data_IF_209762668201
#
_entry.id   IF_209762668201
#
_cell.length_a   1.000
_cell.length_b   1.000
_cell.length_c   1.000
_cell.angle_alpha   90.00
_cell.angle_beta   90.00
_cell.angle_gamma   90.00
#
_symmetry.space_group_name_H-M   'P 1'
#
loop_
_entity.id
_entity.type
_entity.pdbx_description
1 polymer ?
#
# COMPACT_ATOMS: atom_id res chain seq x y z
N UNK A 1 5.35 -8.30 -17.75
CA UNK A 1 5.96 -7.08 -16.77
C UNK A 1 5.75 -6.18 -17.52
N UNK A 2 4.76 -4.79 -17.18
CA UNK A 2 4.97 -3.41 -17.59
C UNK A 2 6.17 -2.69 -17.38
N UNK A 3 6.70 -1.94 -17.93
CA UNK A 3 7.90 -0.87 -17.69
C UNK A 3 8.21 0.51 -18.23
N UNK A 4 8.07 1.68 -17.41
CA UNK A 4 8.30 3.22 -18.15
C UNK A 4 9.31 3.90 -17.22
N UNK A 5 9.64 4.77 -17.95
CA UNK A 5 10.57 6.06 -17.12
C UNK A 5 9.26 6.78 -16.64
N UNK A 6 9.74 6.96 -15.01
CA UNK A 6 9.28 8.19 -14.21
C UNK A 6 10.08 9.43 -13.62
N UNK A 7 10.27 10.36 -14.65
CA UNK A 7 10.94 11.52 -14.30
C UNK A 7 10.21 12.50 -13.30
N UNK A 8 11.67 12.55 -12.24
CA UNK A 8 10.90 13.84 -11.28
C UNK A 8 12.04 14.36 -10.55
N UNK A 9 12.51 15.40 -10.62
CA UNK A 9 13.12 16.34 -9.88
C UNK A 9 14.47 16.13 -10.78
N UNK A 10 14.48 16.26 -11.90
CA UNK A 10 16.05 15.70 -12.50
C UNK A 10 16.07 14.12 -12.80
N UNK A 11 15.26 13.38 -11.89
CA UNK A 11 16.19 12.13 -11.68
C UNK A 11 15.24 11.22 -12.39
N UNK A 12 15.40 9.90 -13.58
CA UNK A 12 14.44 9.21 -14.16
C UNK A 12 14.80 7.79 -13.47
N UNK A 13 13.45 7.37 -12.97
CA UNK A 13 13.40 6.23 -12.08
C UNK A 13 12.32 5.05 -13.16
N UNK A 14 13.31 3.90 -13.10
CA UNK A 14 12.81 2.89 -14.14
C UNK A 14 11.45 2.26 -13.16
N UNK A 15 10.35 1.90 -13.93
CA UNK A 15 8.89 1.68 -12.87
C UNK A 15 8.78 0.24 -13.44
N UNK A 16 8.46 -0.64 -12.85
CA UNK A 16 8.14 -2.02 -13.31
C UNK A 16 7.11 -2.14 -12.68
N UNK A 17 5.59 -3.02 -13.71
CA UNK A 17 4.50 -3.31 -12.71
C UNK A 17 4.56 -5.05 -13.32
N UNK A 18 4.03 -5.56 -12.33
CA UNK A 18 3.51 -7.28 -12.74
C UNK A 18 2.92 -7.62 -11.76
N UNK A 19 2.35 -9.04 -12.22
CA UNK A 19 2.02 -9.66 -10.71
C UNK A 19 3.29 -10.50 -10.52
N UNK A 20 3.46 -10.55 -8.97
CA UNK A 20 3.88 -11.45 -8.16
C UNK A 20 5.13 -12.20 -8.99
N UNK A 21 4.51 -13.27 -9.42
CA UNK A 21 4.95 -14.48 -10.23
C UNK A 21 6.41 -13.80 -11.59
N UNK A 22 5.78 -12.71 -12.17
CA UNK A 22 7.12 -12.11 -12.68
C UNK A 22 7.95 -11.65 -12.07
N UNK A 23 8.25 -11.38 -11.24
CA UNK A 23 9.17 -10.90 -10.25
C UNK A 23 10.21 -12.09 -9.37
N UNK A 24 9.48 -13.50 -9.56
CA UNK A 24 9.98 -14.81 -9.10
C UNK A 24 11.74 -14.52 -8.88
N UNK A 25 12.20 -14.50 -9.59
CA UNK A 25 14.26 -13.95 -9.56
C UNK A 25 14.42 -13.15 -8.65
N UNK A 26 13.78 -11.83 -8.93
CA UNK A 26 14.13 -10.82 -7.91
C UNK A 26 13.11 -10.89 -6.43
N UNK A 27 12.36 -11.63 -6.23
CA UNK A 27 11.43 -11.83 -4.90
C UNK A 27 12.56 -11.77 -3.98
N UNK A 28 13.21 -11.88 -3.69
CA UNK A 28 14.31 -11.84 -2.49
C UNK A 28 15.00 -10.67 -2.38
N UNK A 29 15.30 -10.12 -3.54
CA UNK A 29 15.92 -8.56 -3.33
C UNK A 29 14.53 -7.55 -3.29
N UNK A 30 13.45 -7.64 -3.62
CA UNK A 30 12.04 -6.83 -3.10
C UNK A 30 11.95 -7.32 -1.20
N UNK A 31 11.95 -8.51 -0.95
CA UNK A 31 11.67 -8.92 0.21
C UNK A 31 13.40 -8.02 1.22
N UNK A 32 14.69 -7.65 0.68
CA UNK A 32 15.32 -7.55 1.57
C UNK A 32 15.32 -6.04 1.50
N UNK A 33 14.53 -5.47 0.61
CA UNK A 33 14.04 -3.79 0.46
C UNK A 33 13.01 -3.57 1.43
N UNK A 34 11.93 -4.55 1.35
CA UNK A 34 10.88 -4.52 2.71
C UNK A 34 10.92 -4.58 3.47
N UNK A 35 11.31 -5.84 4.23
CA UNK A 35 11.97 -6.35 5.73
C UNK A 35 12.46 -5.23 6.46
N UNK A 36 13.52 -4.01 6.33
CA UNK A 36 13.81 -2.94 7.02
C UNK A 36 12.80 -2.09 7.41
N UNK A 37 11.84 -1.89 6.47
CA UNK A 37 11.03 -0.41 6.08
C UNK A 37 9.23 -0.57 5.95
N UNK A 38 8.92 -1.98 5.73
CA UNK A 38 7.73 -2.24 5.26
C UNK A 38 6.69 -1.94 7.45
N UNK A 39 7.14 -2.38 8.12
CA UNK A 39 6.62 -2.23 9.38
C UNK A 39 5.53 -3.47 9.85
N UNK A 40 6.17 -4.50 8.94
CA UNK A 40 5.16 -5.57 8.92
C UNK A 40 6.67 -7.31 9.45
N UNK A 41 6.15 -7.80 10.45
CA UNK A 41 7.05 -9.38 10.76
C UNK A 41 7.42 -9.25 9.22
N UNK A 42 8.93 -10.14 8.97
CA UNK A 42 9.09 -10.83 7.40
C UNK A 42 8.96 -11.79 7.88
N UNK A 43 8.31 -12.98 8.16
CA UNK A 43 8.09 -14.05 7.82
C UNK A 43 6.07 -13.61 7.28
N UNK A 44 5.54 -12.57 7.61
CA UNK A 44 4.50 -12.38 7.35
C UNK A 44 4.78 -11.87 5.26
N UNK A 45 6.42 -10.91 5.34
CA UNK A 45 6.35 -10.32 4.40
C UNK A 45 6.39 -11.52 3.29
N UNK A 46 7.36 -12.27 3.83
CA UNK A 46 8.07 -13.74 2.94
C UNK A 46 6.99 -14.52 2.66
N UNK A 47 5.87 -14.64 3.26
CA UNK A 47 4.68 -15.53 3.37
C UNK A 47 4.01 -14.89 1.87
N UNK A 48 3.87 -13.58 1.79
CA UNK A 48 2.22 -12.87 1.15
C UNK A 48 3.13 -12.09 0.24
N UNK A 49 4.11 -11.32 0.13
CA UNK A 49 4.90 -10.91 -0.96
C UNK A 49 4.70 -11.41 -1.83
N UNK A 50 5.39 -13.18 -2.09
CA UNK A 50 5.34 -13.44 -3.84
C UNK A 50 4.12 -13.66 -4.04
N UNK A 51 3.09 -13.63 -3.18
CA UNK A 51 1.46 -13.94 -3.73
C UNK A 51 0.89 -12.44 -4.20
N UNK A 52 1.24 -11.44 -4.35
CA UNK A 52 0.90 -10.31 -4.51
C UNK A 52 0.31 -9.94 -5.88
N UNK A 53 -1.06 -9.88 -5.70
CA UNK A 53 -1.91 -9.33 -7.42
C UNK A 53 -0.93 -8.78 -8.18
N UNK A 54 -0.66 -7.47 -7.74
CA UNK A 54 0.44 -6.61 -8.48
C UNK A 54 1.64 -6.07 -7.38
N UNK A 55 2.75 -6.07 -7.92
CA UNK A 55 3.83 -5.68 -7.62
C UNK A 55 4.14 -4.24 -8.40
N UNK A 56 4.35 -3.22 -7.23
CA UNK A 56 4.93 -2.23 -8.73
C UNK A 56 6.30 -1.23 -7.76
N UNK A 57 7.40 -1.80 -8.30
CA UNK A 57 8.83 -1.17 -8.65
C UNK A 57 9.49 -0.16 -9.24
N UNK A 58 10.04 0.72 -8.15
CA UNK A 58 10.72 1.42 -8.91
C UNK A 58 12.20 1.44 -8.45
N UNK A 59 13.08 1.21 -9.69
CA UNK A 59 14.43 1.53 -9.48
C UNK A 59 15.19 2.73 -9.96
N UNK A 60 16.64 2.96 -8.99
CA UNK A 60 17.40 3.99 -9.64
C UNK A 60 19.15 3.44 -9.93
N UNK A 61 19.79 3.68 -10.90
CA UNK A 61 20.86 3.30 -10.79
C UNK A 61 21.13 1.67 -10.45
N UNK A 62 20.00 0.59 -10.95
CA UNK A 62 20.10 -0.58 -10.81
C UNK A 62 19.84 -0.82 -9.18
N UNK A 63 19.34 -0.34 -8.29
CA UNK A 63 18.72 -0.74 -7.64
C UNK A 63 17.25 0.02 -6.97
N UNK A 64 16.63 -1.58 -6.22
CA UNK A 64 14.99 -0.53 -5.95
C UNK A 64 15.19 0.23 -5.13
N UNK A 65 14.53 1.26 -5.05
CA UNK A 65 14.09 1.95 -4.24
C UNK A 65 13.03 2.60 -3.62
N UNK A 66 11.83 2.33 -4.29
CA UNK A 66 10.68 2.37 -3.63
C UNK A 66 10.00 0.55 -4.39
N UNK A 67 9.01 0.46 -3.61
CA UNK A 67 8.03 -0.88 -4.03
C UNK A 67 6.48 -0.82 -3.77
N UNK A 68 5.56 -1.03 -3.76
CA UNK A 68 4.26 -1.04 -3.57
C UNK A 68 3.53 -2.28 -3.88
N UNK A 69 2.79 -2.78 -2.78
CA UNK A 69 1.87 -4.44 -3.76
C UNK A 69 -0.12 -3.69 -3.95
N UNK A 70 -0.18 -4.65 -4.80
CA UNK A 70 -1.36 -4.94 -4.22
C UNK A 70 -1.83 -6.47 -3.75
N UNK A 71 -1.74 -6.56 -3.08
CA UNK A 71 -2.09 -8.28 -1.93
C UNK A 71 -2.90 -8.71 -2.59
N UNK A 72 -2.88 -10.02 -2.27
CA UNK A 72 -3.99 -11.10 -2.68
C UNK A 72 -5.12 -11.19 -1.55
N UNK A 73 -5.99 -11.51 -1.92
CA UNK A 73 -7.22 -11.27 -0.62
C UNK A 73 -6.99 -12.70 0.60
N UNK A 74 -7.30 -11.65 1.62
CA UNK A 74 -6.65 -12.40 2.80
C UNK A 74 -8.14 -12.59 3.83
N UNK A 75 -8.76 -13.86 3.76
CA UNK A 75 -10.19 -13.32 4.36
C UNK A 75 -10.00 -13.43 5.85
N UNK A 76 -9.06 -14.07 6.28
CA UNK A 76 -8.79 -13.74 7.51
C UNK A 76 -8.44 -12.25 8.42
N UNK A 77 -7.77 -11.71 7.73
CA UNK A 77 -6.69 -11.01 7.81
C UNK A 77 -8.33 -9.48 7.33
N UNK A 78 -8.92 -9.70 6.65
CA UNK A 78 -10.55 -8.73 6.14
C UNK A 78 -11.29 -8.53 7.30
N UNK A 79 -11.59 -10.00 8.15
CA UNK A 79 -12.19 -10.54 8.97
C UNK A 79 -12.10 -9.62 9.75
N UNK A 80 -10.91 -9.85 10.61
CA UNK A 80 -9.83 -8.92 11.71
C UNK A 80 -10.22 -7.11 11.81
N UNK A 81 -10.06 -6.89 10.17
CA UNK A 81 -10.11 -5.28 9.88
C UNK A 81 -11.29 -5.15 10.03
N UNK A 82 -12.82 -5.62 9.48
CA UNK A 82 -13.78 -5.40 9.89
C UNK A 82 -14.32 -5.76 11.07
N UNK A 83 -13.74 -6.49 11.85
CA UNK A 83 -14.33 -6.34 13.42
C UNK A 83 -13.37 -5.43 14.34
N UNK A 84 -12.63 -4.91 13.60
CA UNK A 84 -11.70 -3.81 14.47
C UNK A 84 -12.08 -2.38 14.10
N UNK A 85 -12.63 -2.28 12.93
CA UNK A 85 -12.89 -0.61 12.34
C UNK A 85 -14.11 -0.50 12.30
N UNK A 86 -15.44 -1.76 12.73
CA UNK A 86 -16.73 -1.49 13.28
C UNK A 86 -17.35 -1.62 11.49
N UNK A 87 -16.56 -1.40 10.65
CA UNK A 87 -17.10 -1.06 9.40
C UNK A 87 -17.32 -2.28 8.25
N UNK A 88 -18.60 -2.53 7.66
CA UNK A 88 -19.03 -3.46 7.01
C UNK A 88 -18.20 -4.03 5.53
N UNK A 89 -16.75 -4.55 6.12
CA UNK A 89 -15.56 -4.74 5.10
C UNK A 89 -16.16 -5.67 4.22
N UNK A 90 -16.19 -5.77 2.60
CA UNK A 90 -16.44 -7.08 1.95
C UNK A 90 -14.92 -7.90 2.02
N UNK A 91 -15.13 -9.12 2.30
CA UNK A 91 -13.65 -10.08 3.00
C UNK A 91 -12.98 -10.51 1.58
N UNK A 92 -13.43 -10.41 0.58
CA UNK A 92 -13.23 -10.33 -1.26
C UNK A 92 -12.03 -9.46 -1.22
N UNK A 93 -12.11 -8.06 -0.75
CA UNK A 93 -11.45 -6.94 -1.51
C UNK A 93 -9.79 -7.59 -1.06
N UNK A 94 -9.14 -7.09 -2.40
CA UNK A 94 -7.62 -6.68 -1.90
C UNK A 94 -7.33 -5.56 -1.62
N UNK A 95 -6.17 -5.37 -0.80
CA UNK A 95 -5.73 -4.60 0.10
C UNK A 95 -4.31 -3.84 -0.56
N UNK A 96 -4.37 -2.31 -0.97
CA UNK A 96 -3.34 -2.30 -1.32
C UNK A 96 -2.29 -1.80 -0.13
N UNK A 97 -0.98 -1.87 0.01
CA UNK A 97 0.31 -1.87 1.28
C UNK A 97 1.25 -2.28 0.57
N UNK A 98 2.19 -2.80 1.65
CA UNK A 98 3.21 -2.50 1.70
C UNK A 98 4.01 -1.90 0.72
N UNK A 99 4.03 -0.60 1.25
CA UNK A 99 4.19 0.96 0.24
C UNK A 99 5.85 1.07 1.34
N UNK A 100 6.53 0.75 0.62
CA UNK A 100 8.18 1.58 1.23
C UNK A 100 8.84 2.51 0.19
N UNK A 101 9.49 3.57 0.41
CA UNK A 101 10.64 4.07 -0.44
C UNK A 101 11.31 3.94 0.57
N UNK A 102 13.01 4.12 0.14
CA UNK A 102 14.16 4.93 0.76
C UNK A 102 14.10 5.76 0.87
N UNK A 103 14.97 6.27 1.98
CA UNK A 103 15.08 7.42 2.27
C UNK A 103 15.45 8.74 2.11
N UNK A 104 16.83 8.31 1.19
CA UNK A 104 17.34 9.05 0.13
C UNK A 104 16.18 9.67 -1.13
N UNK A 105 15.07 8.97 -1.31
CA UNK A 105 14.40 9.00 -2.35
C UNK A 105 13.00 9.32 -2.03
N UNK A 106 13.21 10.26 -0.59
CA UNK A 106 11.51 11.00 -0.26
C UNK A 106 11.56 12.25 -0.70
N UNK A 107 10.10 12.53 -1.28
CA UNK A 107 9.91 13.75 -1.36
C UNK A 107 9.37 14.12 -3.19
N UNK A 108 9.77 12.67 -3.48
CA UNK A 108 9.98 12.43 -5.17
C UNK A 108 8.83 11.90 -5.49
N UNK A 109 8.14 11.74 -4.76
CA UNK A 109 6.77 11.14 -5.34
C UNK A 109 6.66 9.95 -6.02
N UNK A 110 7.45 9.08 -5.46
CA UNK A 110 7.50 7.81 -6.01
C UNK A 110 6.09 6.59 -5.45
N UNK A 111 6.00 7.21 -4.08
CA UNK A 111 5.20 5.91 -3.27
C UNK A 111 3.59 6.60 -4.50
N UNK A 112 3.38 7.64 -4.35
CA UNK A 112 2.06 7.71 -5.02
C UNK A 112 2.51 7.45 -6.53
N UNK A 113 2.95 7.32 -7.27
CA UNK A 113 3.19 7.54 -8.29
C UNK A 113 2.87 5.53 -8.74
N UNK A 114 3.70 4.67 -7.60
CA UNK A 114 3.48 3.24 -7.39
C UNK A 114 1.71 3.25 -6.96
N UNK A 115 1.56 4.09 -6.30
CA UNK A 115 0.23 3.39 -5.51
C UNK A 115 -0.99 4.00 -6.71
N UNK A 116 -1.08 5.08 -7.61
CA UNK A 116 -2.02 5.30 -8.84
C UNK A 116 -1.42 4.17 -9.65
N UNK A 117 -0.10 3.80 -10.24
CA UNK A 117 -0.16 2.97 -11.27
C UNK A 117 -0.97 1.34 -11.04
N UNK A 118 -0.30 1.32 -9.53
CA UNK A 118 -2.07 -0.30 -8.91
C UNK A 118 -3.35 0.22 -8.98
N UNK A 119 -3.29 1.59 -8.70
CA UNK A 119 -4.79 1.51 -8.74
C UNK A 119 -5.45 1.61 -10.17
N UNK A 120 -4.81 1.93 -11.62
CA UNK A 120 -5.24 2.27 -12.60
C UNK A 120 -5.72 0.45 -13.36
N UNK A 121 -4.65 -0.72 -12.42
CA UNK A 121 -4.89 -1.91 -12.58
C UNK A 121 -6.34 -2.30 -11.98
N UNK A 122 -6.44 -1.63 -11.00
CA UNK A 122 -7.88 -2.39 -9.99
C UNK A 122 -8.85 -1.93 -10.69
N UNK A 123 -10.09 -2.90 -11.14
CA UNK A 123 -11.49 -2.65 -11.98
C UNK A 123 -12.53 -2.67 -11.29
N UNK A 124 -12.54 -2.81 -9.78
CA UNK A 124 -13.51 -2.86 -8.34
C UNK A 124 -12.99 -1.77 -7.23
N UNK A 125 -13.39 -2.22 -6.14
CA UNK A 125 -13.14 -1.82 -4.91
C UNK A 125 -11.71 -2.39 -4.03
N UNK A 126 -11.10 -1.55 -3.11
CA UNK A 126 -9.76 -2.27 -2.75
C UNK A 126 -10.12 -1.31 -1.13
N UNK A 127 -9.52 -2.29 -0.26
CA UNK A 127 -8.90 -1.57 0.90
C UNK A 127 -7.34 -1.13 1.37
N UNK A 128 -7.36 -0.26 1.90
CA UNK A 128 -5.81 0.21 2.97
C UNK A 128 -5.88 0.16 3.87
N UNK A 129 -5.11 -0.17 5.01
CA UNK A 129 -4.37 -0.30 6.38
C UNK A 129 -3.63 1.15 6.20
N UNK A 130 -3.78 1.85 7.59
CA UNK A 130 -2.86 2.72 7.29
C UNK A 130 -2.28 3.37 8.88
N UNK A 131 -1.27 3.53 9.09
CA UNK A 131 -0.90 3.90 10.76
C UNK A 131 -1.48 5.40 10.58
N UNK A 132 -2.30 5.59 11.66
CA UNK A 132 -2.59 7.43 11.81
C UNK A 132 -1.35 8.01 12.25
N UNK A 133 -1.21 9.17 11.69
CA UNK A 133 -0.06 10.32 11.24
C UNK A 133 0.75 9.94 10.22
N UNK A 134 0.55 8.88 9.61
CA UNK A 134 1.51 8.88 8.43
C UNK A 134 0.65 9.48 7.87
N UNK A 135 1.17 10.58 7.72
CA UNK A 135 0.64 11.67 6.50
C UNK A 135 0.85 11.65 5.18
N UNK A 136 2.45 11.25 4.69
CA UNK A 136 2.61 11.04 3.62
C UNK A 136 1.65 9.96 3.20
N UNK A 137 1.57 9.03 3.29
CA UNK A 137 0.57 7.75 2.96
C UNK A 137 -0.71 8.15 3.19
N UNK A 138 -1.22 8.49 4.24
CA UNK A 138 -2.68 9.34 3.80
C UNK A 138 -2.88 10.42 2.97
N UNK A 139 -2.33 11.04 2.38
CA UNK A 139 -2.00 12.09 0.89
C UNK A 139 -2.04 11.35 -0.13
N UNK A 140 -1.11 10.00 0.05
CA UNK A 140 -0.91 9.57 -1.01
C UNK A 140 -2.30 8.33 -1.40
N UNK A 141 -3.38 8.19 -0.63
CA UNK A 141 -4.01 6.98 -0.59
C UNK A 141 -5.21 7.93 -1.41
N UNK A 142 -5.47 9.26 -0.75
CA UNK A 142 -6.51 10.33 -0.55
C UNK A 142 -6.88 10.27 -2.14
N UNK A 143 -5.35 10.72 -2.79
CA UNK A 143 -5.38 10.93 -4.22
C UNK A 143 -5.52 9.84 -5.14
N UNK A 144 -5.67 8.38 -4.66
CA UNK A 144 -6.14 7.61 -5.11
C UNK A 144 -7.69 7.10 -5.02
N UNK A 145 -8.36 7.94 -4.57
CA UNK A 145 -9.37 7.62 -3.93
C UNK A 145 -9.90 7.23 -3.10
N UNK A 146 -9.02 6.79 -1.94
CA UNK A 146 -9.79 5.92 -1.03
C UNK A 146 -10.20 7.51 -0.16
N UNK A 147 -11.17 6.71 1.44
CA UNK A 147 -12.02 7.46 1.98
C UNK A 147 -12.02 6.58 3.37
N UNK A 148 -11.53 7.48 4.56
CA UNK A 148 -11.61 6.76 6.30
C UNK A 148 -12.78 6.03 5.87
N UNK A 149 -12.99 4.69 6.68
CA UNK A 149 -14.27 3.91 7.22
C UNK A 149 -13.82 3.54 8.75
N UNK A 150 -14.97 3.72 9.15
CA UNK A 150 -15.38 2.96 10.33
C UNK A 150 -14.26 3.87 11.36
N UNK A 151 -14.14 2.77 12.60
CA UNK A 151 -13.34 3.74 13.96
C UNK A 151 -11.35 3.14 13.44
N UNK A 152 -10.78 3.87 14.00
CA UNK A 152 -9.16 3.73 14.34
C UNK A 152 -9.43 2.20 15.18
N UNK A 153 -8.22 1.76 15.38
CA UNK A 153 -7.94 0.76 16.44
C UNK A 153 -6.82 0.46 16.98
N UNK A 154 -6.19 0.16 18.06
CA UNK A 154 -4.97 -0.03 18.76
C UNK A 154 -4.07 -1.12 18.13
N UNK A 155 -3.12 -0.87 17.73
CA UNK A 155 -1.99 -1.87 17.29
C UNK A 155 -0.52 -1.99 18.46
N UNK A 156 0.38 -2.82 18.31
CA UNK A 156 1.30 -2.73 19.30
C UNK A 156 2.62 -3.07 17.79
N UNK A 157 3.59 -2.10 17.71
CA UNK A 157 4.71 -3.02 16.66
C UNK A 157 5.37 -3.81 17.39
N UNK A 158 6.45 -4.75 16.84
CA UNK A 158 7.39 -5.72 17.26
C UNK A 158 8.53 -4.83 18.63
N UNK A 159 8.75 -3.46 18.55
CA UNK A 159 9.39 -3.23 19.63
C UNK A 159 8.54 -2.97 21.19
N UNK A 160 7.34 -3.34 20.87
CA UNK A 160 5.86 -2.94 22.08
C UNK A 160 4.96 -1.62 22.09
N UNK A 161 5.69 -1.08 20.60
CA UNK A 161 5.12 0.60 21.18
C UNK A 161 3.80 0.70 20.69
N UNK A 162 2.47 1.42 21.21
CA UNK A 162 1.43 0.99 20.73
C UNK A 162 1.20 1.99 19.24
N UNK A 163 0.54 2.28 18.42
CA UNK A 163 0.11 3.08 17.77
C UNK A 163 -1.62 2.59 17.10
N UNK A 164 -1.75 3.18 16.36
CA UNK A 164 -3.67 3.22 15.97
C UNK A 164 -3.28 3.29 14.30
N UNK A 165 -4.38 2.26 14.29
CA UNK A 165 -4.79 2.08 12.48
C UNK A 165 -6.02 2.64 11.58
N UNK A 166 -5.91 2.97 10.71
CA UNK A 166 -7.34 3.44 9.91
C UNK A 166 -7.78 2.80 8.80
N UNK A 167 -8.66 2.53 8.76
CA UNK A 167 -9.27 1.68 7.65
C UNK A 167 -9.42 2.56 6.54
N UNK A 168 -8.75 2.37 5.10
CA UNK A 168 -9.54 3.16 4.04
C UNK A 168 -9.92 2.52 3.05
N UNK A 169 -11.28 2.55 2.09
CA UNK A 169 -12.04 1.78 1.28
C UNK A 169 -11.88 2.59 0.18
N UNK A 170 -11.43 2.34 -1.31
CA UNK A 170 -11.74 2.26 -2.58
C UNK A 170 -13.08 2.27 -2.89
N UNK A 171 -14.30 3.09 -3.26
CA UNK A 171 -15.02 2.70 -4.45
C UNK A 171 -15.47 2.66 -5.77
N UNK A 172 -15.64 1.74 -6.53
CA UNK A 172 -15.41 1.70 -8.03
C UNK A 172 -15.75 3.03 -8.45
N UNK A 173 -16.84 3.70 -7.96
CA UNK A 173 -17.30 4.74 -8.90
C UNK A 173 -16.81 5.93 -7.63
N UNK A 174 -16.22 5.80 -6.75
CA UNK A 174 -15.98 7.25 -5.85
C UNK A 174 -15.31 8.63 -6.68
N UNK A 175 -16.21 9.91 -6.34
CA UNK A 175 -15.79 10.87 -6.28
C UNK A 175 -14.42 11.26 -6.01
N UNK A 176 -13.80 12.03 -6.97
CA UNK A 176 -12.39 12.53 -7.03
C UNK A 176 -11.29 12.65 -6.14
N UNK A 177 -12.71 13.51 -5.07
CA UNK A 177 -11.82 14.13 -4.38
C UNK A 177 -12.73 13.74 -2.27
N UNK A 178 -12.19 13.47 -1.30
CA UNK A 178 -12.94 13.01 -0.51
C UNK A 178 -12.61 14.41 0.19
N UNK A 179 -13.09 15.17 -0.22
CA UNK A 179 -13.38 16.53 0.85
C UNK A 179 -14.34 16.25 2.03
N UNK A 180 -13.57 15.42 3.75
CA UNK A 180 -14.80 15.24 4.37
C UNK A 180 -13.83 14.81 5.21
N UNK A 181 -13.78 15.59 6.84
CA UNK A 181 -13.43 15.07 7.79
C UNK A 181 -13.92 13.73 8.00
N UNK A 182 -13.72 13.33 9.40
CA UNK A 182 -14.38 11.87 9.36
C UNK A 182 -15.68 12.16 9.70
N UNK A 183 -16.33 11.38 9.35
CA UNK A 183 -18.03 11.44 9.40
C UNK A 183 -18.33 11.35 10.90
N UNK A 184 -18.73 12.50 11.96
CA UNK A 184 -18.59 12.17 13.44
C UNK A 184 -19.30 11.24 13.82
N UNK A 185 -18.89 9.90 14.64
CA UNK A 185 -19.27 9.49 15.24
C UNK A 185 -20.51 10.69 16.31
N UNK A 186 -21.75 10.49 16.01
CA UNK A 186 -23.23 11.01 16.59
C UNK A 186 -23.41 9.93 17.71
#
# INVERSE_FOLDING_TARGET
>A
MEEHLFTTQGQAYRIRIAPAAEFATEIEAILAFLIPRAHVEEKYLRNHVPRALVLAVADFEGAIVSVCALKDVNHVHSESVRNSSGYPLPLDLPELGYAATNEHHFGRQLGRHLNEQIILRIKGEAFATVRVGNVAEERNIRRCHFCPRGQTWDRVDNGGKPYQIALWVRRANAPPICDGAPEGVT
#
